data_IF_538707224607
#
_entry.id   IF_538707224607
#
_cell.length_a   1.000
_cell.length_b   1.000
_cell.length_c   1.000
_cell.angle_alpha   90.00
_cell.angle_beta   90.00
_cell.angle_gamma   90.00
#
_symmetry.space_group_name_H-M   'P 1'
#
loop_
_entity.id
_entity.type
_entity.pdbx_description
1 polymer ?
#
# COMPACT_ATOMS: atom_id res chain seq x y z
N UNK A 1 3.00 5.51 -3.76
CA UNK A 1 2.70 6.83 -3.63
C UNK A 1 1.42 7.14 -3.52
N UNK A 2 0.14 6.72 -4.13
CA UNK A 2 -1.48 7.10 -3.65
C UNK A 2 -1.71 7.21 -2.25
N UNK A 3 -1.04 5.85 -1.78
CA UNK A 3 -1.42 5.14 -0.39
C UNK A 3 -0.72 6.70 0.32
N UNK A 4 0.80 6.36 0.11
CA UNK A 4 1.63 7.31 1.24
C UNK A 4 1.33 9.14 1.35
N UNK A 5 0.37 9.02 0.41
CA UNK A 5 -0.37 10.78 -0.03
C UNK A 5 -1.24 10.86 1.00
N UNK A 6 -2.24 9.61 1.05
CA UNK A 6 -3.29 9.72 2.29
C UNK A 6 -2.59 9.18 3.64
N UNK A 7 -1.61 9.70 3.83
CA UNK A 7 -0.95 9.06 5.28
C UNK A 7 -1.16 7.22 5.53
N UNK A 8 -1.15 6.76 4.55
CA UNK A 8 -1.31 5.47 4.73
C UNK A 8 -0.33 4.29 4.07
N UNK A 9 1.17 4.33 4.56
CA UNK A 9 2.13 4.11 4.33
C UNK A 9 1.86 2.64 4.09
N UNK A 10 1.51 1.54 3.37
CA UNK A 10 1.81 0.07 3.19
C UNK A 10 2.96 -0.32 3.81
N UNK A 11 3.04 -0.98 4.75
CA UNK A 11 4.31 -1.98 5.97
C UNK A 11 4.19 -2.82 5.42
N UNK A 12 3.40 -3.70 5.14
CA UNK A 12 3.31 -5.38 4.77
C UNK A 12 2.39 -6.01 3.74
N UNK A 13 2.81 -6.97 3.37
CA UNK A 13 1.97 -7.38 2.01
C UNK A 13 1.36 -8.83 2.40
N UNK A 14 0.03 -9.18 1.50
CA UNK A 14 -0.50 -10.28 2.24
C UNK A 14 -1.03 -10.73 0.82
N UNK A 15 -1.46 -12.21 0.31
CA UNK A 15 -1.44 -12.62 -0.61
C UNK A 15 -3.16 -12.48 -0.59
N UNK A 16 -4.18 -11.99 -1.71
CA UNK A 16 -5.31 -12.48 -1.94
C UNK A 16 -5.57 -13.63 -1.36
N UNK A 17 -6.64 -14.16 -0.48
CA UNK A 17 -7.31 -15.52 -0.12
C UNK A 17 -6.28 -16.58 0.06
N UNK A 18 -5.17 -16.14 0.76
CA UNK A 18 -3.34 -16.56 1.17
C UNK A 18 -2.95 -17.22 -0.05
N UNK A 19 -3.47 -17.34 -1.27
CA UNK A 19 -3.33 -17.84 -2.60
C UNK A 19 -2.43 -17.27 -3.32
N UNK A 20 -1.09 -17.48 -3.86
CA UNK A 20 -0.32 -16.90 -3.89
C UNK A 20 1.27 -18.24 -4.79
N UNK A 21 1.56 -18.11 -6.45
CA UNK A 21 2.69 -19.05 -6.51
C UNK A 21 4.16 -18.63 -5.66
N UNK A 22 4.95 -19.36 -5.73
CA UNK A 22 6.29 -19.51 -5.08
C UNK A 22 6.88 -18.03 -6.06
N UNK A 23 6.88 -18.18 -7.19
CA UNK A 23 7.39 -17.45 -8.00
C UNK A 23 6.64 -15.95 -7.80
N UNK A 24 5.32 -15.80 -7.25
CA UNK A 24 4.83 -14.52 -7.05
C UNK A 24 5.54 -14.24 -5.37
N UNK A 25 5.47 -14.94 -4.81
CA UNK A 25 6.18 -14.78 -3.30
C UNK A 25 7.92 -14.61 -3.64
N UNK A 26 8.34 -14.88 -4.83
CA UNK A 26 9.78 -14.60 -5.32
C UNK A 26 9.61 -12.82 -5.75
N UNK A 27 8.45 -12.84 -6.18
CA UNK A 27 8.34 -11.08 -7.13
C UNK A 27 8.10 -10.55 -5.72
N UNK A 28 7.07 -10.78 -5.03
CA UNK A 28 7.04 -10.05 -3.64
C UNK A 28 8.34 -9.52 -2.60
N UNK A 29 8.83 -10.62 -2.23
CA UNK A 29 10.19 -10.56 -1.78
C UNK A 29 11.21 -9.77 -2.36
N UNK A 30 10.93 -9.13 -3.38
CA UNK A 30 12.20 -7.80 -4.23
C UNK A 30 11.38 -6.43 -3.23
N UNK A 31 10.36 -6.31 -2.96
CA UNK A 31 9.79 -5.22 -2.45
C UNK A 31 9.57 -5.01 -1.18
N UNK A 32 8.99 -6.28 -0.21
CA UNK A 32 8.52 -6.36 0.81
C UNK A 32 9.56 -7.01 1.80
N UNK A 33 9.62 -6.71 2.87
CA UNK A 33 10.51 -7.65 3.98
C UNK A 33 9.48 -8.32 4.77
N UNK A 34 8.33 -8.03 4.63
CA UNK A 34 6.70 -8.57 5.75
C UNK A 34 6.08 -8.95 5.18
N UNK A 35 5.40 -10.51 5.04
CA UNK A 35 4.51 -10.81 4.84
C UNK A 35 3.42 -11.38 5.91
N UNK A 36 1.92 -10.82 5.81
CA UNK A 36 0.82 -12.03 6.25
C UNK A 36 0.22 -12.60 5.56
N UNK A 37 -0.40 -14.18 6.07
CA UNK A 37 -0.86 -14.91 6.01
C UNK A 37 -0.64 -16.29 6.21
N UNK A 38 -1.00 -17.22 5.46
CA UNK A 38 -1.10 -18.64 5.43
C UNK A 38 0.40 -19.48 4.97
N UNK A 39 0.87 -20.16 5.36
CA UNK A 39 2.11 -20.74 4.26
C UNK A 39 1.20 -21.70 3.41
N UNK A 40 1.40 -21.87 1.96
CA UNK A 40 0.79 -22.45 1.14
C UNK A 40 2.21 -23.65 0.85
N UNK A 41 1.84 -24.74 0.71
CA UNK A 41 2.75 -26.02 0.43
C UNK A 41 2.59 -26.41 -1.14
N UNK A 42 1.51 -25.94 -2.00
CA UNK A 42 1.72 -26.27 -3.30
C UNK A 42 1.20 -24.91 -4.39
N UNK A 43 1.76 -25.28 -5.34
CA UNK A 43 1.40 -24.10 -6.50
C UNK A 43 0.18 -24.64 -7.36
N UNK A 44 0.19 -25.99 -7.21
CA UNK A 44 -1.14 -26.87 -8.55
C UNK A 44 -1.74 -27.18 -7.95
N UNK A 45 -1.71 -27.62 -7.02
CA UNK A 45 -3.06 -28.32 -5.54
C UNK A 45 -3.56 -27.39 -4.94
N UNK A 46 -4.91 -26.32 -4.91
CA UNK A 46 -5.33 -25.74 -4.12
C UNK A 46 -6.23 -26.75 -3.18
N UNK A 47 -6.52 -27.54 -3.11
CA UNK A 47 -6.84 -28.28 -1.82
C UNK A 47 -5.30 -28.73 -0.76
N UNK A 48 -4.56 -28.73 -1.24
CA UNK A 48 -3.70 -28.66 -0.70
C UNK A 48 -2.61 -27.29 -0.34
N UNK A 49 -3.45 -26.66 -0.77
CA UNK A 49 -2.96 -24.99 -0.30
C UNK A 49 -3.58 -24.91 0.70
N UNK A 50 -4.55 -25.25 0.71
CA UNK A 50 -5.39 -24.64 1.96
C UNK A 50 -5.39 -25.49 3.27
N UNK A 51 -4.64 -26.83 3.12
CA UNK A 51 -4.68 -27.52 4.29
C UNK A 51 -3.57 -26.83 5.34
N UNK A 52 -4.85 -26.91 6.51
CA UNK A 52 -4.34 -25.89 7.53
C UNK A 52 -2.96 -26.73 8.19
N UNK A 53 -2.01 -25.78 7.61
CA UNK A 53 -0.95 -25.91 8.64
C UNK A 53 -0.73 -24.72 10.03
N UNK A 54 -0.86 -25.52 10.86
CA UNK A 54 -0.96 -24.71 12.31
C UNK A 54 0.45 -24.58 12.56
N UNK A 55 0.43 -23.18 12.40
CA UNK A 55 1.80 -21.99 12.62
C UNK A 55 1.78 -21.11 13.54
N UNK A 56 2.66 -21.45 14.96
CA UNK A 56 2.19 -20.92 15.67
C UNK A 56 3.54 -19.70 15.91
N UNK A 57 3.97 -19.35 15.06
CA UNK A 57 5.42 -18.81 15.21
C UNK A 57 5.78 -17.79 13.67
N UNK A 58 6.41 -16.88 13.78
CA UNK A 58 6.50 -16.17 12.17
C UNK A 58 8.04 -16.97 12.02
N UNK A 59 7.53 -16.93 10.55
CA UNK A 59 8.68 -17.79 9.59
C UNK A 59 9.21 -17.08 8.72
N UNK A 60 10.41 -17.87 8.02
CA UNK A 60 10.90 -17.37 6.82
C UNK A 60 10.75 -17.64 5.62
N UNK A 61 9.93 -16.82 4.25
CA UNK A 61 9.41 -17.37 3.37
C UNK A 61 9.73 -15.90 2.08
N UNK A 62 11.21 -16.92 1.66
CA UNK A 62 11.45 -16.29 0.04
C UNK A 62 12.39 -14.79 0.99
N UNK A 63 13.03 -14.82 1.96
CA UNK A 63 13.89 -13.74 2.38
C UNK A 63 12.67 -12.80 3.18
N UNK A 64 11.76 -12.94 3.02
CA UNK A 64 10.49 -12.13 4.40
C UNK A 64 10.00 -12.63 5.54
N UNK A 65 9.53 -12.22 6.35
CA UNK A 65 8.88 -11.85 7.70
C UNK A 65 7.75 -12.71 7.59
N UNK A 66 6.91 -14.26 7.61
CA UNK A 66 5.56 -14.35 7.42
C UNK A 66 5.23 -14.32 9.21
N UNK A 67 4.42 -12.89 8.81
CA UNK A 67 3.54 -13.48 10.25
C UNK A 67 2.18 -14.22 9.50
N UNK A 68 2.06 -15.20 10.56
CA UNK A 68 1.44 -16.32 10.52
C UNK A 68 -0.60 -16.00 10.81
N UNK A 69 -1.51 -16.04 9.92
CA UNK A 69 -2.55 -15.53 9.69
C UNK A 69 -3.22 -17.14 10.88
N UNK A 70 -2.49 -17.92 11.74
CA UNK A 70 -3.41 -18.95 11.97
C UNK A 70 -5.02 -19.13 12.23
N UNK A 71 -5.12 -18.28 12.74
CA UNK A 71 -6.84 -18.05 12.91
C UNK A 71 -7.97 -17.59 11.89
N UNK A 72 -6.89 -17.17 10.69
CA UNK A 72 -8.04 -17.09 9.58
C UNK A 72 -8.78 -16.13 9.52
N UNK A 73 -10.04 -15.95 8.65
CA UNK A 73 -11.08 -14.87 9.01
C UNK A 73 -12.61 -15.30 9.51
N UNK A 74 -13.35 -14.70 10.05
CA UNK A 74 -14.57 -14.65 10.78
C UNK A 74 -15.68 -15.00 9.15
N UNK A 75 -15.87 -16.56 9.07
CA UNK A 75 -16.59 -16.88 7.97
C UNK A 75 -18.28 -16.37 8.35
N UNK A 76 -18.21 -15.42 7.64
CA UNK A 76 -19.89 -15.27 7.91
C UNK A 76 -20.99 -16.07 6.60
N UNK A 77 -20.36 -17.22 6.47
CA UNK A 77 -20.99 -18.22 5.88
C UNK A 77 -20.95 -19.40 6.50
N UNK A 78 -20.61 -19.75 7.38
CA UNK A 78 -20.58 -20.87 8.83
C UNK A 78 -21.58 -20.73 9.71
N UNK A 79 -21.73 -22.06 10.22
CA UNK A 79 -22.98 -22.06 10.99
C UNK A 79 -22.82 -21.83 12.22
N UNK A 80 -21.39 -21.31 12.65
CA UNK A 80 -20.82 -20.61 14.09
C UNK A 80 -19.52 -19.75 13.72
N UNK A 81 -19.86 -19.10 12.82
CA UNK A 81 -18.83 -18.05 12.57
C UNK A 81 -17.27 -17.64 13.95
N UNK A 82 -18.13 -17.43 15.02
CA UNK A 82 -17.26 -17.57 16.04
C UNK A 82 -16.87 -18.47 16.80
N UNK A 83 -17.39 -19.05 17.09
CA UNK A 83 -17.31 -20.87 17.59
C UNK A 83 -16.19 -21.08 17.09
N UNK A 84 -15.71 -21.39 15.78
CA UNK A 84 -14.48 -21.62 14.61
C UNK A 84 -13.33 -20.61 15.00
N UNK A 85 -13.32 -19.52 15.20
CA UNK A 85 -12.60 -18.43 15.54
C UNK A 85 -11.95 -19.08 17.22
N UNK A 86 -12.43 -19.00 18.08
CA UNK A 86 -12.50 -20.01 19.14
C UNK A 86 -11.68 -20.70 19.58
N UNK A 87 -11.97 -22.08 18.74
CA UNK A 87 -11.46 -23.31 18.36
C UNK A 87 -10.13 -23.41 18.00
N UNK A 88 -10.27 -22.71 17.20
CA UNK A 88 -8.60 -22.30 16.47
C UNK A 88 -7.65 -21.63 17.91
N UNK A 89 -8.22 -20.71 18.34
CA UNK A 89 -7.49 -19.90 19.47
C UNK A 89 -6.97 -20.47 20.56
N UNK A 90 -8.17 -21.32 21.39
CA UNK A 90 -8.21 -22.53 22.31
C UNK A 90 -6.70 -23.32 22.16
N UNK A 91 -6.19 -23.53 20.96
CA UNK A 91 -5.36 -24.43 19.98
C UNK A 91 -4.46 -23.91 20.74
N UNK A 92 -4.38 -23.07 19.91
CA UNK A 92 -3.01 -21.70 19.86
C UNK A 92 -2.46 -21.37 21.04
N UNK A 93 -3.26 -21.10 22.31
CA UNK A 93 -2.92 -21.10 23.43
C UNK A 93 -2.56 -21.91 24.11
N UNK A 94 -2.61 -23.15 24.04
CA UNK A 94 -1.79 -24.19 24.46
C UNK A 94 -0.42 -23.88 24.16
N UNK A 95 0.05 -23.26 23.20
CA UNK A 95 1.51 -22.92 22.65
C UNK A 95 2.14 -22.04 23.57
N UNK A 96 3.43 -22.17 24.12
CA UNK A 96 3.95 -21.15 24.77
C UNK A 96 4.70 -20.47 23.85
N UNK A 97 4.62 -18.72 24.20
CA UNK A 97 4.98 -17.72 23.28
C UNK A 97 4.77 -17.71 21.71
N UNK A 98 3.60 -18.54 21.40
CA UNK A 98 3.07 -18.34 20.07
C UNK A 98 2.88 -16.84 19.31
N UNK A 99 2.89 -16.84 18.18
CA UNK A 99 2.64 -15.20 17.79
C UNK A 99 1.93 -15.64 16.36
N UNK A 100 0.90 -14.97 16.59
CA UNK A 100 -0.19 -15.79 15.37
C UNK A 100 -1.01 -14.51 15.32
N UNK A 101 -2.03 -14.17 13.63
CA UNK A 101 -2.67 -13.37 13.36
C UNK A 101 -4.06 -13.98 12.87
N UNK A 102 -5.11 -13.24 12.80
CA UNK A 102 -6.42 -12.90 12.12
C UNK A 102 -7.09 -11.90 11.44
N UNK A 103 -7.34 -11.92 10.45
CA UNK A 103 -8.19 -11.21 9.42
C UNK A 103 -9.44 -10.94 9.92
N UNK A 104 -9.93 -9.39 10.05
CA UNK A 104 -11.15 -9.22 10.01
C UNK A 104 -11.82 -7.99 8.88
N UNK A 105 -12.78 -8.86 8.01
CA UNK A 105 -13.54 -8.19 6.71
C UNK A 105 -14.56 -6.89 7.34
N UNK A 106 -13.86 -5.53 7.31
CA UNK A 106 -14.87 -4.43 7.96
C UNK A 106 -16.32 -4.46 7.70
N UNK A 107 -16.45 -5.41 6.27
CA UNK A 107 -18.21 -5.46 5.49
C UNK A 107 -19.32 -6.66 6.82
N UNK A 108 -18.06 -6.76 8.03
CA UNK A 108 -19.39 -7.75 8.78
C UNK A 108 -19.81 -7.04 9.58
N UNK A 109 -19.11 -5.67 9.63
CA UNK A 109 -19.97 -5.04 10.47
C UNK A 109 -19.03 -4.74 12.10
N UNK A 110 -19.84 -4.16 13.11
CA UNK A 110 -19.04 -4.04 14.32
C UNK A 110 -19.18 -5.25 15.46
N UNK A 111 -20.64 -5.61 15.35
CA UNK A 111 -20.86 -6.75 15.96
C UNK A 111 -20.21 -8.12 16.04
N UNK A 112 -20.00 -8.74 14.63
CA UNK A 112 -18.58 -9.81 15.10
C UNK A 112 -17.39 -8.81 15.49
N UNK A 113 -16.89 -7.76 15.27
CA UNK A 113 -15.77 -7.60 15.57
C UNK A 113 -16.02 -7.18 17.28
N UNK A 114 -16.63 -6.77 17.97
CA UNK A 114 -16.36 -7.09 19.44
C UNK A 114 -16.64 -8.45 19.44
N UNK A 115 -17.48 -9.27 19.05
CA UNK A 115 -17.29 -10.29 19.70
C UNK A 115 -15.96 -11.15 19.29
N UNK A 116 -15.12 -10.86 18.39
CA UNK A 116 -13.91 -11.42 17.64
C UNK A 116 -12.74 -10.98 18.64
N UNK A 117 -12.87 -9.99 19.10
CA UNK A 117 -11.76 -9.16 19.86
C UNK A 117 -12.37 -9.49 21.28
N UNK A 118 -13.06 -10.14 21.74
CA UNK A 118 -13.60 -10.52 23.20
C UNK A 118 -13.00 -12.16 23.49
N UNK A 119 -12.58 -12.51 22.48
CA UNK A 119 -11.89 -13.88 22.24
C UNK A 119 -10.84 -13.96 22.78
N UNK A 120 -10.14 -13.05 22.22
CA UNK A 120 -8.85 -12.24 22.67
C UNK A 120 -8.62 -12.36 24.19
N UNK A 121 -9.43 -11.30 24.79
CA UNK A 121 -9.42 -10.98 25.63
C UNK A 121 -9.63 -11.75 27.04
N UNK A 122 -10.24 -13.05 26.46
CA UNK A 122 -10.22 -14.00 27.45
C UNK A 122 -8.66 -15.07 27.72
N UNK A 123 -7.90 -14.99 26.52
CA UNK A 123 -6.81 -15.35 26.96
C UNK A 123 -5.56 -14.83 27.64
N UNK A 124 -5.10 -15.75 28.68
CA UNK A 124 -4.18 -15.14 30.01
C UNK A 124 -2.98 -14.79 28.99
N UNK A 125 -2.16 -13.78 29.75
CA UNK A 125 -1.50 -13.02 28.74
C UNK A 125 -1.01 -12.85 27.99
N UNK A 126 -2.12 -12.39 26.54
CA UNK A 126 -1.95 -12.27 25.37
C UNK A 126 -1.34 -10.70 25.35
N UNK A 127 -0.75 -10.54 24.19
CA UNK A 127 -0.25 -9.19 23.83
C UNK A 127 -0.42 -9.01 22.31
N UNK A 128 -0.91 -7.98 22.30
CA UNK A 128 -0.98 -6.97 20.82
C UNK A 128 0.29 -6.85 20.61
N UNK A 129 0.76 -6.71 19.34
CA UNK A 129 1.89 -6.46 19.03
C UNK A 129 1.58 -5.52 17.88
N UNK A 130 2.13 -4.58 18.16
CA UNK A 130 2.63 -3.46 16.88
C UNK A 130 3.70 -3.98 15.95
N UNK A 131 3.50 -3.72 14.95
CA UNK A 131 4.12 -4.19 13.41
C UNK A 131 4.97 -3.46 13.54
N UNK A 132 5.00 -1.40 13.59
CA UNK A 132 6.33 -0.76 13.84
C UNK A 132 7.06 -1.03 14.62
N UNK A 133 6.66 -1.89 15.65
CA UNK A 133 8.32 -2.38 16.95
C UNK A 133 8.98 -3.41 16.48
N UNK A 134 8.84 -4.14 14.94
CA UNK A 134 9.67 -4.92 14.52
C UNK A 134 10.28 -4.25 13.21
N UNK A 135 11.43 -4.38 13.38
CA UNK A 135 12.56 -3.97 11.78
C UNK A 135 11.69 -4.77 10.42
N UNK A 136 11.59 -3.97 9.96
CA UNK A 136 10.90 -4.38 7.95
C UNK A 136 10.47 -2.86 7.63
N UNK A 137 11.07 -3.50 5.55
CA UNK A 137 10.39 -2.10 5.00
C UNK A 137 9.69 -2.67 3.77
N UNK A 138 9.47 -1.71 3.22
CA UNK A 138 8.49 -1.89 1.97
C UNK A 138 9.59 -1.38 0.72
N UNK A 139 10.29 -1.64 -0.49
CA UNK A 139 10.84 -0.47 -1.06
C UNK A 139 10.18 -1.16 -2.90
N UNK A 140 10.02 0.44 -3.25
CA UNK A 140 9.94 0.41 -4.48
C UNK A 140 10.89 1.05 -5.45
N UNK A 141 10.84 1.42 -6.80
CA UNK A 141 11.99 1.98 -7.71
C UNK A 141 12.03 3.64 -7.53
N UNK A 142 11.26 4.08 -6.30
CA UNK A 142 11.50 5.36 -6.05
C UNK A 142 10.26 5.79 -4.46
N UNK A 143 10.39 4.66 -3.75
CA UNK A 143 9.45 4.93 -2.55
C UNK A 143 10.24 4.07 -2.11
N UNK A 144 10.30 4.27 -0.89
CA UNK A 144 10.94 3.66 0.42
C UNK A 144 10.49 3.87 1.68
N UNK A 145 9.59 2.82 2.25
CA UNK A 145 9.15 2.91 3.36
C UNK A 145 10.32 2.10 4.69
N UNK A 146 10.33 2.55 5.96
CA UNK A 146 11.07 1.60 6.58
C UNK A 146 10.64 1.90 8.01
N UNK A 147 10.69 0.59 8.77
CA UNK A 147 10.58 0.63 9.88
C UNK A 147 11.48 0.15 10.68
N UNK A 148 12.34 0.72 11.90
CA UNK A 148 13.57 0.77 12.28
C UNK A 148 13.25 -0.36 13.95
N UNK A 149 11.98 -0.52 13.90
CA UNK A 149 11.54 -1.28 15.08
C UNK A 149 11.66 -0.35 16.40
N UNK A 150 11.31 0.95 16.03
CA UNK A 150 11.33 1.78 17.34
C UNK A 150 9.90 2.64 16.93
N UNK A 151 8.71 1.90 16.74
CA UNK A 151 7.53 2.54 16.33
C UNK A 151 7.17 3.51 15.79
N UNK A 152 8.62 4.00 15.13
CA UNK A 152 8.54 4.79 13.89
C UNK A 152 8.61 4.27 12.57
N UNK A 153 7.24 5.24 11.45
CA UNK A 153 7.55 4.84 10.18
C UNK A 153 8.53 6.01 8.89
N UNK A 154 9.28 5.69 8.54
CA UNK A 154 9.89 6.32 7.89
C UNK A 154 9.70 6.01 6.28
N UNK A 155 9.06 6.99 5.66
CA UNK A 155 9.08 7.42 3.94
C UNK A 155 9.45 8.42 3.74
N UNK A 156 10.17 7.70 2.55
CA UNK A 156 11.50 8.55 1.71
C UNK A 156 11.18 8.19 0.08
N UNK A 157 10.47 9.34 -0.62
CA UNK A 157 10.07 9.10 -2.28
C UNK A 157 11.33 9.88 -2.41
N UNK A 158 11.68 9.00 -3.95
CA UNK A 158 12.92 10.04 -4.04
C UNK A 158 12.47 9.94 -6.21
N UNK A 159 11.14 10.78 -5.84
CA UNK A 159 10.80 10.62 -7.50
C UNK A 159 11.76 11.66 -8.44
N UNK A 160 11.95 11.45 -9.88
CA UNK A 160 12.55 12.06 -11.02
C UNK A 160 11.83 13.25 -11.01
N UNK A 161 12.12 14.33 -11.37
CA UNK A 161 11.38 15.90 -11.21
C UNK A 161 9.96 15.91 -12.15
N UNK A 162 10.20 14.91 -13.36
CA UNK A 162 8.89 14.21 -14.66
C UNK A 162 7.78 13.85 -13.83
N UNK A 163 8.33 12.86 -12.81
CA UNK A 163 7.00 11.54 -12.40
C UNK A 163 6.51 12.70 -11.59
N UNK A 164 7.29 13.39 -10.40
CA UNK A 164 6.60 14.64 -9.44
C UNK A 164 5.44 15.93 -9.75
N UNK A 165 5.88 15.80 -11.29
CA UNK A 165 5.04 17.23 -12.06
C UNK A 165 3.87 15.92 -12.48
N UNK A 166 3.93 15.17 -13.06
CA UNK A 166 3.03 13.96 -13.26
C UNK A 166 1.93 13.59 -12.31
N UNK A 167 2.42 13.62 -11.08
CA UNK A 167 1.78 12.98 -9.61
C UNK A 167 1.09 14.16 -9.61
N UNK A 168 1.65 15.16 -8.98
CA UNK A 168 0.77 16.66 -9.21
C UNK A 168 -0.53 16.19 -9.85
N UNK A 169 -0.30 16.70 -11.37
CA UNK A 169 -1.33 17.08 -11.84
C UNK A 169 -2.60 15.64 -11.38
N UNK A 170 -2.03 14.48 -11.41
CA UNK A 170 -2.65 13.69 -11.74
C UNK A 170 -3.91 13.50 -9.91
N UNK A 171 -3.12 13.95 -8.95
CA UNK A 171 -3.91 14.40 -8.13
C UNK A 171 -4.41 15.77 -7.83
N UNK A 172 -4.05 16.92 -8.44
CA UNK A 172 -4.97 17.87 -8.70
C UNK A 172 -5.16 18.32 -9.77
N UNK A 173 -6.30 17.76 -10.56
CA UNK A 173 -6.61 17.98 -11.77
C UNK A 173 -7.27 19.11 -11.87
N UNK A 174 -7.85 19.53 -10.89
CA UNK A 174 -8.20 21.11 -11.48
C UNK A 174 -7.42 22.29 -11.56
N UNK A 175 -6.17 21.95 -10.74
CA UNK A 175 -4.88 22.96 -11.04
C UNK A 175 -4.38 22.72 -12.23
N UNK A 176 -4.43 21.45 -12.45
CA UNK A 176 -3.71 21.09 -14.11
C UNK A 176 -4.47 21.68 -15.05
N UNK A 177 -5.85 21.47 -15.11
CA UNK A 177 -6.76 22.77 -16.03
C UNK A 177 -6.17 24.07 -15.54
N UNK A 178 -5.87 24.68 -14.72
CA UNK A 178 -5.36 26.04 -14.46
C UNK A 178 -4.14 26.19 -15.38
N UNK A 179 -3.28 25.33 -14.57
CA UNK A 179 -2.10 25.59 -15.41
C UNK A 179 -2.13 25.32 -17.07
N UNK A 180 -3.08 24.84 -17.45
CA UNK A 180 -3.08 24.61 -18.99
C UNK A 180 -3.70 26.17 -19.68
N UNK A 181 -4.56 26.46 -18.79
CA UNK A 181 -5.48 28.06 -19.21
C UNK A 181 -4.20 29.37 -19.21
N UNK A 182 -3.62 28.74 -18.29
CA UNK A 182 -2.05 29.95 -18.06
C UNK A 182 -1.12 29.84 -19.41
N UNK A 183 -0.94 28.77 -19.61
CA UNK A 183 0.15 28.22 -20.72
C UNK A 183 -0.75 28.74 -21.53
N UNK A 184 -1.60 28.35 -22.16
CA UNK A 184 -2.37 29.26 -23.53
C UNK A 184 -2.57 30.40 -23.84
N UNK A 185 -2.76 31.46 -22.51
CA UNK A 185 -2.88 32.49 -22.70
C UNK A 185 -1.93 33.06 -22.86
N UNK A 186 -0.64 32.34 -21.97
CA UNK A 186 1.22 33.01 -22.10
C UNK A 186 1.10 32.78 -23.56
N UNK A 187 1.03 31.87 -24.37
CA UNK A 187 1.64 31.65 -25.31
C UNK A 187 0.91 32.82 -26.28
N UNK A 188 -0.59 33.01 -26.28
CA UNK A 188 -0.69 33.53 -27.09
C UNK A 188 -0.61 34.91 -26.69
N UNK A 189 -0.49 35.94 -25.77
CA UNK A 189 -0.13 36.95 -25.31
C UNK A 189 1.47 36.94 -25.99
N UNK A 190 2.47 36.24 -25.58
CA UNK A 190 3.69 36.20 -26.58
C UNK A 190 3.37 36.33 -27.80
N UNK A 191 2.98 35.60 -28.40
CA UNK A 191 2.82 35.24 -30.00
C UNK A 191 2.31 37.19 -30.72
N UNK A 192 1.26 37.12 -29.57
CA UNK A 192 0.76 38.70 -29.93
C UNK A 192 1.70 39.92 -29.85
N UNK A 193 1.85 40.01 -28.45
CA UNK A 193 3.88 41.18 -28.48
C UNK A 193 4.94 41.12 -29.68
N UNK A 194 5.05 39.75 -29.82
CA UNK A 194 5.83 39.78 -30.96
C UNK A 194 5.26 40.03 -32.65
N UNK A 195 4.07 39.93 -32.48
CA UNK A 195 2.82 40.57 -33.99
C UNK A 195 3.44 42.03 -33.96
N UNK A 196 3.30 42.51 -32.83
CA UNK A 196 2.57 44.08 -32.98
C UNK A 196 4.35 44.33 -32.56
N UNK A 197 5.22 43.86 -32.36
CA UNK A 197 6.68 44.22 -32.59
C UNK A 197 7.63 44.44 -33.97
N UNK A 198 6.97 43.48 -34.47
CA UNK A 198 6.76 42.83 -36.35
C UNK A 198 6.58 44.26 -36.87
N UNK A 199 5.03 44.45 -36.60
CA UNK A 199 4.48 45.48 -37.07
C UNK A 199 4.76 46.78 -36.97
N UNK A 200 5.40 47.10 -35.68
CA UNK A 200 5.30 48.41 -35.41
C UNK A 200 7.20 48.39 -36.55
N UNK A 201 8.06 47.53 -36.64
CA UNK A 201 9.44 47.63 -37.32
C UNK A 201 8.68 48.04 -38.43
N UNK A 202 7.87 47.08 -39.25
CA UNK A 202 7.40 47.09 -40.68
C UNK A 202 6.67 48.65 -40.86
N UNK A 203 5.96 49.22 -40.21
CA UNK A 203 5.29 50.61 -40.73
C UNK A 203 6.80 51.37 -39.92
N UNK A 204 7.32 51.42 -39.36
CA UNK A 204 8.55 52.37 -39.20
C UNK A 204 9.51 52.53 -40.30
N UNK A 205 9.74 51.27 -40.72
CA UNK A 205 10.63 51.47 -42.46
C UNK A 205 9.73 51.58 -43.42
N UNK A 206 8.36 51.73 -43.48
CA UNK A 206 7.57 52.59 -44.49
C UNK A 206 7.23 54.17 -44.48
N UNK A 207 7.30 54.44 -42.90
CA UNK A 207 7.31 55.98 -43.08
C UNK A 207 9.04 56.37 -43.58
N UNK A 208 10.12 55.75 -43.35
CA UNK A 208 11.44 56.52 -44.00
C UNK A 208 11.44 56.19 -45.38
N UNK A 209 11.33 55.23 -45.62
CA UNK A 209 11.17 54.94 -47.03
C UNK A 209 10.09 56.23 -47.74
N UNK A 210 9.25 56.41 -47.77
CA UNK A 210 8.24 57.72 -47.93
C UNK A 210 8.71 59.04 -48.31
N UNK A 211 9.84 59.41 -47.30
CA UNK A 211 10.26 60.46 -46.78
C UNK A 211 11.69 60.77 -47.77
N UNK A 212 12.19 59.71 -48.86
CA UNK A 212 13.46 59.99 -49.84
C UNK A 212 12.53 59.98 -50.73
#
# INVERSE_FOLDING_TARGET
>A
HSLTNWGLPPTAFEAPHYAMSSNGYRVASQYFSAIFGQMQVSDTDWKVMTAPLFISSPAILNGMTLYPETIGYVNPDSLDPIGEVEEVLDEVAEVPGAVIGGIYHPYLGMEYLEEFVSLFEKVPNLQWIELDQYPHSVQTDYVRISLPGDGRILVKEEFPWQTKITNYFKDNPVEALLWVIVAVTGIFLSIFIVYIFFLRIRYRKQLFEERN
#
